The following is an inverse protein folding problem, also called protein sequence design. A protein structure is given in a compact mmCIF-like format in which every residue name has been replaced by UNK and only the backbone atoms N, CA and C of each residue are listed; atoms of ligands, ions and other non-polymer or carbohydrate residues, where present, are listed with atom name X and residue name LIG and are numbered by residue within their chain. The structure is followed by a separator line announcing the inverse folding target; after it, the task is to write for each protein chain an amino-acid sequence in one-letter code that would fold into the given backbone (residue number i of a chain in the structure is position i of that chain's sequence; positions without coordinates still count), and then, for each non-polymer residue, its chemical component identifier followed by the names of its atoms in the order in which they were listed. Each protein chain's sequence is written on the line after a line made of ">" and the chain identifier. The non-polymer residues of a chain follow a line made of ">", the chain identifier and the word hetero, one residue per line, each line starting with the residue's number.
data_IF_327553439604
#
_entry.id   IF_327553439604
#
_cell.length_a   1.000
_cell.length_b   1.000
_cell.length_c   1.000
_cell.angle_alpha   90.00
_cell.angle_beta   90.00
_cell.angle_gamma   90.00
#
_symmetry.space_group_name_H-M   'P 1'
#
loop_
_entity.id
_entity.type
_entity.pdbx_description
1 polymer ?
#
# COMPACT_ATOMS: atom_id res chain seq x y z
N UNK A 1 -7.12 -1.40 -2.40
CA UNK A 1 -6.54 -1.45 -3.76
C UNK A 1 -6.58 -2.61 -4.67
N UNK A 2 -7.95 -2.85 -4.55
CA UNK A 2 -8.21 -4.14 -5.44
C UNK A 2 -8.98 -3.85 -6.83
N UNK A 3 -9.13 -2.84 -7.28
CA UNK A 3 -9.27 -1.41 -8.54
C UNK A 3 -8.03 -1.47 -9.19
N UNK A 4 -7.03 -1.64 -8.59
CA UNK A 4 -5.45 -1.21 -8.96
C UNK A 4 -5.51 0.19 -9.64
N UNK A 5 -5.77 1.05 -8.88
CA UNK A 5 -5.76 2.45 -8.97
C UNK A 5 -5.36 3.18 -8.17
N UNK A 6 -4.19 3.81 -8.45
CA UNK A 6 -3.46 4.66 -7.51
C UNK A 6 -4.30 5.64 -6.27
N UNK A 7 -3.96 5.87 -5.16
CA UNK A 7 -4.37 6.32 -3.90
C UNK A 7 -4.02 7.93 -3.61
N UNK A 8 -4.76 8.80 -3.65
CA UNK A 8 -4.34 10.16 -2.58
C UNK A 8 -5.36 9.88 -1.59
N UNK A 9 -4.56 9.80 0.07
CA UNK A 9 -4.61 9.87 1.08
C UNK A 9 -4.25 10.71 2.15
N UNK A 10 -5.93 11.44 2.73
CA UNK A 10 -5.62 12.20 3.69
C UNK A 10 -6.34 11.66 4.78
N UNK A 11 -5.57 11.28 5.47
CA UNK A 11 -5.69 10.41 6.97
C UNK A 11 -6.15 11.64 7.82
N UNK A 12 -6.99 10.88 9.02
CA UNK A 12 -7.65 12.07 10.31
C UNK A 12 -6.97 11.19 10.97
N UNK A 13 -7.01 9.97 11.05
CA UNK A 13 -6.58 9.23 12.33
C UNK A 13 -5.51 8.44 12.32
N UNK A 14 -4.68 7.75 12.84
CA UNK A 14 -3.26 7.13 13.05
C UNK A 14 -3.58 5.89 12.31
N UNK A 15 -4.56 5.08 12.33
CA UNK A 15 -4.49 3.99 11.47
C UNK A 15 -4.79 3.96 10.01
N UNK A 16 -5.32 5.17 9.40
CA UNK A 16 -5.40 5.83 8.05
C UNK A 16 -3.99 6.12 7.59
N UNK A 17 -3.36 7.05 8.86
CA UNK A 17 -1.96 7.50 8.53
C UNK A 17 -0.50 6.49 8.15
N UNK A 18 -1.24 5.27 9.51
CA UNK A 18 -0.34 4.03 8.92
C UNK A 18 -0.20 3.39 7.67
N UNK A 19 -1.65 3.16 7.34
CA UNK A 19 -2.40 2.55 6.11
C UNK A 19 -1.99 3.74 4.74
N UNK A 20 -1.94 4.90 4.75
CA UNK A 20 -1.38 5.55 3.82
C UNK A 20 0.62 5.35 3.69
N UNK A 21 0.91 5.21 4.85
CA UNK A 21 2.51 5.48 4.97
C UNK A 21 2.94 4.10 4.12
N UNK A 22 1.90 3.16 4.53
CA UNK A 22 2.61 1.71 3.81
C UNK A 22 2.43 1.65 2.11
N UNK A 23 1.06 2.51 1.56
CA UNK A 23 0.64 2.62 -0.17
C UNK A 23 1.59 3.64 -0.27
N UNK A 24 1.89 4.40 -0.06
CA UNK A 24 2.86 5.08 0.02
C UNK A 24 4.55 4.32 0.03
N UNK A 25 4.83 3.36 0.57
CA UNK A 25 6.20 2.93 0.65
C UNK A 25 5.82 1.89 -0.63
N UNK A 26 4.59 1.43 -0.82
CA UNK A 26 4.45 0.68 -1.81
C UNK A 26 4.88 0.99 -3.40
N UNK A 27 4.84 2.37 -3.01
CA UNK A 27 4.77 3.45 -4.19
C UNK A 27 3.20 3.61 -5.18
N UNK A 28 2.39 3.05 -4.54
CA UNK A 28 0.99 2.73 -4.88
C UNK A 28 -0.29 4.21 -4.84
N UNK A 29 1.23 5.15 -4.33
CA UNK A 29 -0.09 6.16 -3.79
C UNK A 29 1.02 7.51 -3.10
N UNK A 30 -0.01 8.64 -2.51
CA UNK A 30 0.54 9.49 -1.72
C UNK A 30 -0.07 9.50 -0.29
N UNK A 31 0.58 9.78 0.50
CA UNK A 31 0.17 9.96 2.36
C UNK A 31 0.28 11.95 2.23
N UNK A 32 -1.04 12.68 1.86
CA UNK A 32 -1.09 13.84 2.05
C UNK A 32 -0.52 14.28 3.33
N UNK A 33 -0.58 14.02 4.44
CA UNK A 33 -0.26 14.16 6.54
C UNK A 33 1.90 14.40 6.16
N UNK A 34 2.00 13.88 4.84
CA UNK A 34 3.77 13.62 5.15
C UNK A 34 4.35 14.68 4.46
N UNK A 35 3.25 15.67 3.66
CA UNK A 35 3.78 16.61 2.42
C UNK A 35 3.81 17.58 3.65
N UNK A 36 4.72 18.91 3.39
CA UNK A 36 4.95 19.92 3.63
C UNK A 36 3.76 20.72 2.99
N UNK A 37 3.23 21.77 4.32
CA UNK A 37 1.85 22.67 4.26
C UNK A 37 1.74 23.85 4.13
N UNK A 38 1.19 24.81 3.11
CA UNK A 38 0.17 23.89 2.36
C UNK A 38 0.62 23.40 0.77
N UNK A 39 -0.58 22.00 1.17
CA UNK A 39 0.17 21.11 -0.08
C UNK A 39 -0.81 22.07 -1.64
N UNK A 40 -0.06 22.03 -3.05
CA UNK A 40 -0.24 22.26 -3.73
C UNK A 40 -0.76 21.01 -4.42
N UNK A 41 -2.55 21.02 -4.24
CA UNK A 41 -3.05 19.74 -4.47
C UNK A 41 -3.03 19.58 -6.16
N UNK A 42 -3.57 20.69 -7.15
CA UNK A 42 -3.17 20.46 -8.13
C UNK A 42 -1.76 19.74 -8.77
N UNK A 43 -0.60 20.56 -8.51
CA UNK A 43 0.43 19.96 -8.63
C UNK A 43 0.65 18.45 -8.61
N UNK A 44 0.00 18.28 -7.10
CA UNK A 44 0.17 16.79 -6.81
C UNK A 44 -0.77 15.58 -7.26
N UNK A 45 -1.73 16.11 -7.77
CA UNK A 45 -2.57 15.05 -8.79
C UNK A 45 -1.80 15.24 -9.99
N UNK A 46 -1.85 16.22 -10.81
CA UNK A 46 -1.26 16.16 -12.12
C UNK A 46 0.04 15.25 -12.02
N UNK A 47 1.03 15.47 -10.57
CA UNK A 47 2.42 14.64 -11.23
C UNK A 47 2.05 13.08 -10.66
N UNK A 48 1.07 12.89 -9.94
CA UNK A 48 0.51 11.55 -9.80
C UNK A 48 0.02 11.01 -11.20
N UNK A 49 -1.14 11.71 -11.54
CA UNK A 49 -1.49 11.44 -12.92
C UNK A 49 -0.28 11.21 -14.48
N UNK A 50 0.49 12.16 -14.22
CA UNK A 50 1.63 11.81 -14.89
C UNK A 50 2.81 10.79 -14.81
N UNK A 51 2.83 10.26 -13.64
CA UNK A 51 3.70 9.32 -13.40
C UNK A 51 3.18 8.27 -13.09
N UNK A 52 3.72 7.15 -14.63
CA UNK A 52 2.80 5.80 -14.28
C UNK A 52 3.26 4.64 -13.35
N UNK A 53 4.32 5.02 -12.70
CA UNK A 53 4.72 4.24 -11.66
C UNK A 53 3.70 3.97 -10.51
N UNK A 54 2.79 5.03 -10.25
CA UNK A 54 1.57 5.09 -9.15
C UNK A 54 0.98 3.95 -9.92
N UNK A 55 0.06 3.62 -10.71
CA UNK A 55 -0.36 2.71 -11.59
C UNK A 55 -0.23 1.88 -11.84
N UNK A 56 1.20 1.31 -12.37
CA UNK A 56 1.71 -0.05 -12.73
C UNK A 56 2.02 -0.88 -10.98
N UNK A 57 2.20 0.03 -9.99
CA UNK A 57 2.41 -0.32 -8.84
C UNK A 57 0.97 -0.85 -8.20
N UNK A 58 0.08 0.38 -8.29
CA UNK A 58 -1.15 -0.23 -7.38
C UNK A 58 -1.75 -1.34 -8.79
N UNK A 59 -2.03 -1.38 -9.76
CA UNK A 59 -2.60 -2.85 -10.58
C UNK A 59 -1.63 -4.04 -10.39
N UNK A 60 -0.24 -4.02 -10.68
CA UNK A 60 0.44 -4.73 -10.04
C UNK A 60 0.25 -5.64 -8.39
N UNK A 61 -0.43 -4.50 -7.66
CA UNK A 61 -0.55 -5.20 -6.10
C UNK A 61 -2.30 -6.03 -6.28
N UNK A 62 -2.84 -5.25 -6.80
CA UNK A 62 -4.36 -5.53 -7.11
C UNK A 62 -4.17 -7.16 -7.99
N UNK A 63 -3.23 -6.98 -9.00
CA UNK A 63 -2.95 -8.83 -9.69
C UNK A 63 -2.39 -9.89 -8.67
N UNK A 64 -1.75 -9.17 -8.09
CA UNK A 64 -0.96 -10.21 -6.87
C UNK A 64 -2.34 -10.57 -6.15
N UNK A 65 -3.22 -9.48 -5.46
CA UNK A 65 -4.25 -9.48 -4.44
C UNK A 65 -5.27 -10.76 -4.94
N UNK A 66 -5.53 -10.49 -6.41
CA UNK A 66 -6.78 -11.88 -6.98
C UNK A 66 -5.94 -12.86 -6.97
N UNK A 67 -4.83 -13.50 -7.03
CA UNK A 67 -4.14 -14.83 -6.26
C UNK A 67 -3.93 -15.30 -5.11
N UNK A 68 -4.67 -14.47 -4.05
CA UNK A 68 -5.00 -14.68 -2.67
C UNK A 68 -5.11 -15.64 -2.22
N UNK A 69 -4.91 -16.68 -1.75
CA UNK A 69 -5.64 -18.18 -0.96
C UNK A 69 -5.60 -17.94 0.42
N UNK A 70 -6.83 -17.92 1.36
CA UNK A 70 -6.60 -18.01 2.99
C UNK A 70 -5.77 -19.26 3.19
N UNK A 71 -5.80 -20.12 2.72
CA UNK A 71 -5.17 -21.44 2.65
C UNK A 71 -3.52 -21.32 2.77
N UNK A 72 -3.36 -20.58 1.86
CA UNK A 72 -1.74 -20.64 1.44
C UNK A 72 -1.63 -19.50 2.53
N UNK A 73 -1.88 -18.14 3.23
CA UNK A 73 -1.64 -17.87 3.81
C UNK A 73 -1.36 -18.61 5.52
N UNK A 74 -2.56 -19.28 5.57
CA UNK A 74 -2.75 -20.21 7.34
C UNK A 74 -1.20 -20.94 7.37
N UNK A 75 -1.13 -21.74 6.18
CA UNK A 75 0.28 -22.71 5.90
C UNK A 75 1.51 -21.80 6.42
N UNK A 76 1.63 -20.97 5.57
CA UNK A 76 2.73 -20.12 5.62
C UNK A 76 3.16 -19.38 7.57
N UNK A 77 2.08 -18.85 7.80
CA UNK A 77 1.37 -18.71 9.75
C UNK A 77 2.38 -19.97 10.43
N UNK A 78 1.39 -21.40 10.26
CA UNK A 78 2.44 -22.33 10.73
C UNK A 78 3.69 -22.50 10.65
N UNK A 79 3.54 -22.50 9.16
CA UNK A 79 5.30 -22.47 9.29
C UNK A 79 6.64 -21.38 9.97
N UNK A 80 6.14 -20.52 9.82
CA UNK A 80 6.53 -19.44 10.43
C UNK A 80 6.57 -19.88 11.97
N UNK A 81 5.49 -20.22 12.57
CA UNK A 81 5.62 -20.50 14.03
C UNK A 81 6.33 -21.74 14.31
N UNK A 82 6.55 -22.90 13.36
CA UNK A 82 6.92 -23.68 13.86
C UNK A 82 8.83 -23.63 13.56
N UNK A 83 9.19 -22.97 12.70
CA UNK A 83 11.00 -22.37 12.85
C UNK A 83 11.01 -21.96 13.86
N UNK A 84 9.94 -20.89 14.51
CA UNK A 84 10.59 -20.22 15.41
C UNK A 84 10.23 -21.40 16.97
N UNK A 85 9.45 -21.72 17.15
CA UNK A 85 9.58 -23.44 17.79
C UNK A 85 10.91 -24.32 17.93
N UNK A 86 11.17 -24.34 17.07
CA UNK A 86 12.18 -25.03 16.23
C UNK A 86 13.44 -24.74 16.80
N UNK A 87 13.71 -22.78 16.68
CA UNK A 87 14.69 -22.57 17.17
C UNK A 87 14.91 -21.97 18.55
N UNK A 88 13.77 -22.65 19.54
CA UNK A 88 14.08 -22.20 21.16
C UNK A 88 14.59 -23.39 21.54
#
# INVERSE_FOLDING_TARGET
>A
MLAGVPVLMLPMQLEQFLTARRIAAAGMGVNAAMLAKPPDWRALVRHMLATPGYANAAQAYAARAQGYKVEEMATRVAMALERQAAGS
#
